data_IF_743911315077
#
_entry.id   IF_743911315077
#
_cell.length_a   1.000
_cell.length_b   1.000
_cell.length_c   1.000
_cell.angle_alpha   90.00
_cell.angle_beta   90.00
_cell.angle_gamma   90.00
#
_symmetry.space_group_name_H-M   'P 1'
#
loop_
_entity.id
_entity.type
_entity.pdbx_description
1 polymer ?
#
# COMPACT_ATOMS: atom_id res chain seq x y z
N UNK A 1 -16.40 9.63 -7.17
CA UNK A 1 -16.32 10.57 -6.99
C UNK A 1 -16.16 11.45 -5.51
N UNK A 2 -15.11 12.14 -4.81
CA UNK A 2 -14.85 12.57 -3.79
C UNK A 2 -15.22 13.76 -3.58
N UNK A 3 -15.37 13.79 -2.69
CA UNK A 3 -15.91 15.28 -1.82
C UNK A 3 -15.61 16.14 -0.60
N UNK A 4 -15.75 16.85 -0.04
CA UNK A 4 -15.19 17.85 1.35
C UNK A 4 -15.38 16.74 2.14
N UNK A 5 -15.87 15.81 2.10
CA UNK A 5 -16.62 14.62 3.30
C UNK A 5 -15.32 13.84 3.44
N UNK A 6 -14.26 13.76 2.00
CA UNK A 6 -13.65 12.43 1.74
C UNK A 6 -12.22 13.48 2.04
N UNK A 7 -11.70 14.42 2.57
CA UNK A 7 -10.94 15.18 2.90
C UNK A 7 -9.68 13.93 3.25
N UNK A 8 -10.14 13.59 4.51
CA UNK A 8 -9.36 12.85 5.33
C UNK A 8 -9.04 11.61 4.29
N UNK A 9 -9.50 10.84 3.73
CA UNK A 9 -9.20 10.03 3.08
C UNK A 9 -8.28 10.15 1.87
N UNK A 10 -8.87 11.10 1.46
CA UNK A 10 -7.34 11.76 0.13
C UNK A 10 -6.50 12.09 0.92
N UNK A 11 -5.88 12.79 2.18
CA UNK A 11 -5.18 13.01 2.59
C UNK A 11 -4.30 11.65 3.10
N UNK A 12 -5.07 10.61 3.70
CA UNK A 12 -4.47 9.63 3.83
C UNK A 12 -4.02 8.60 2.86
N UNK A 13 -4.49 8.88 1.59
CA UNK A 13 -4.06 7.73 0.41
C UNK A 13 -2.41 8.60 -0.01
N UNK A 14 -2.55 10.02 0.02
CA UNK A 14 -1.51 10.84 0.03
C UNK A 14 -0.19 10.73 0.27
N UNK A 15 -0.56 10.42 1.83
CA UNK A 15 0.72 10.28 3.25
C UNK A 15 1.05 8.30 2.76
N UNK A 16 0.04 8.02 2.17
CA UNK A 16 0.30 6.34 2.25
C UNK A 16 1.60 6.12 0.68
N UNK A 17 1.02 6.85 -0.25
CA UNK A 17 1.58 7.07 -1.30
C UNK A 17 3.05 7.62 -1.00
N UNK A 18 3.41 8.59 -0.30
CA UNK A 18 4.66 9.02 0.15
C UNK A 18 5.69 8.39 1.06
N UNK A 19 4.79 7.23 1.46
CA UNK A 19 5.65 6.72 2.59
C UNK A 19 6.10 5.01 2.12
N UNK A 20 5.98 4.61 1.16
CA UNK A 20 5.96 3.36 0.72
C UNK A 20 7.81 2.47 1.44
N UNK A 21 8.84 3.51 1.55
CA UNK A 21 9.91 2.53 1.97
C UNK A 21 9.52 2.15 3.15
N UNK A 22 9.14 3.55 4.10
CA UNK A 22 8.94 3.12 5.48
C UNK A 22 7.45 3.67 5.92
N UNK A 23 6.55 2.75 5.35
CA UNK A 23 5.34 3.05 5.98
C UNK A 23 5.04 3.21 7.54
N UNK A 24 4.27 4.07 7.72
CA UNK A 24 3.36 4.40 8.67
C UNK A 24 2.68 3.51 9.01
N UNK A 25 2.49 3.63 10.64
CA UNK A 25 1.44 2.75 11.03
C UNK A 25 0.37 3.29 10.83
N UNK A 26 -0.61 2.35 10.98
CA UNK A 26 -1.97 3.00 10.73
C UNK A 26 -2.43 3.97 11.68
N UNK A 27 -2.39 4.20 12.74
CA UNK A 27 -2.17 4.84 14.54
C UNK A 27 -1.17 6.22 14.06
N UNK A 28 -0.63 6.12 13.53
CA UNK A 28 0.41 7.23 13.11
C UNK A 28 -0.15 8.36 11.69
N UNK A 29 -0.63 7.63 10.96
CA UNK A 29 -2.23 8.11 10.17
C UNK A 29 -3.30 8.87 10.47
N UNK A 30 -3.62 8.12 12.00
CA UNK A 30 -4.75 8.24 12.47
C UNK A 30 -4.53 9.85 13.15
N UNK A 31 -3.00 9.93 13.66
CA UNK A 31 -2.58 11.36 14.34
C UNK A 31 -2.66 12.09 13.92
N UNK A 32 -1.69 11.48 12.64
CA UNK A 32 -1.57 13.37 11.51
C UNK A 32 -2.63 13.88 11.19
N UNK A 33 -4.15 12.75 10.74
CA UNK A 33 -5.12 13.20 10.03
C UNK A 33 -6.47 13.84 11.60
N UNK A 34 -6.06 13.40 12.26
CA UNK A 34 -6.89 14.22 13.50
C UNK A 34 -8.31 13.01 13.37
N UNK A 35 -8.00 11.71 13.32
CA UNK A 35 -9.55 10.69 13.10
C UNK A 35 -9.06 9.82 13.81
N UNK A 36 -9.82 8.94 14.31
CA UNK A 36 -9.64 7.77 14.95
C UNK A 36 -9.75 6.48 14.19
N UNK A 37 -9.02 5.56 14.74
CA UNK A 37 -9.54 4.30 13.71
C UNK A 37 -10.24 3.97 13.24
N UNK A 38 -11.21 3.62 13.96
CA UNK A 38 -12.72 3.44 13.84
C UNK A 38 -13.32 4.36 12.32
N UNK A 39 -12.86 5.42 12.72
CA UNK A 39 -13.53 6.72 11.24
C UNK A 39 -12.97 6.79 9.82
N UNK A 40 -11.38 6.12 10.25
CA UNK A 40 -10.68 5.91 8.89
C UNK A 40 -11.10 4.85 8.03
N UNK A 41 -11.36 3.71 8.96
CA UNK A 41 -11.49 2.12 8.65
C UNK A 41 -12.78 2.43 7.88
N UNK A 42 -14.18 3.04 8.57
CA UNK A 42 -15.29 3.93 7.79
C UNK A 42 -15.07 4.24 6.25
N UNK A 43 -14.28 5.02 6.60
CA UNK A 43 -13.95 5.73 4.85
C UNK A 43 -13.23 4.88 4.05
N UNK A 44 -12.16 3.80 4.49
CA UNK A 44 -11.45 3.14 3.72
C UNK A 44 -12.02 2.41 3.30
N UNK A 45 -13.37 1.28 4.13
CA UNK A 45 -14.43 0.67 3.21
C UNK A 45 -15.81 0.85 2.70
N UNK A 46 -15.89 2.17 2.75
CA UNK A 46 -17.11 3.06 2.02
C UNK A 46 -17.20 3.48 0.41
N UNK A 47 -15.54 4.10 0.62
CA UNK A 47 -14.83 4.61 -0.84
C UNK A 47 -14.19 3.38 -1.36
N UNK A 48 -13.12 2.56 -0.73
CA UNK A 48 -12.37 1.57 -1.72
C UNK A 48 -12.57 0.48 -1.41
N UNK A 49 -13.69 -0.27 -0.60
CA UNK A 49 -13.92 -1.40 0.09
C UNK A 49 -12.68 -1.90 0.35
N UNK A 50 -11.98 -1.62 0.80
CA UNK A 50 -10.53 -2.38 1.98
C UNK A 50 -10.47 -1.69 3.32
N UNK A 51 -9.43 -2.85 3.82
CA UNK A 51 -9.31 -1.70 4.94
C UNK A 51 -8.21 -1.12 4.89
N UNK A 52 -7.65 0.05 5.59
CA UNK A 52 -6.69 0.68 5.35
C UNK A 52 -5.50 0.18 5.16
N UNK A 53 -5.08 -1.22 5.79
CA UNK A 53 -4.15 -1.76 5.69
C UNK A 53 -3.75 -2.70 4.28
N UNK A 54 -4.98 -3.22 4.10
CA UNK A 54 -5.06 -3.64 2.45
C UNK A 54 -4.64 -3.13 1.95
N UNK A 55 -5.33 -1.70 1.60
CA UNK A 55 -5.11 -0.35 0.98
C UNK A 55 -3.82 0.10 0.71
N UNK A 56 -2.91 0.38 1.94
CA UNK A 56 -1.15 0.22 2.02
C UNK A 56 -0.82 -0.73 1.45
N UNK A 57 -1.20 -2.06 1.46
CA UNK A 57 0.10 -3.45 0.84
C UNK A 57 -0.43 -3.54 -0.73
N UNK A 58 -1.51 -2.64 -1.24
CA UNK A 58 -1.84 -2.78 -2.49
C UNK A 58 -0.91 -1.37 -3.15
N UNK A 59 -0.60 -0.47 -2.25
CA UNK A 59 -0.11 0.47 -2.83
C UNK A 59 1.45 -0.12 -3.28
N UNK A 60 2.09 -0.94 -2.16
CA UNK A 60 3.54 -1.29 -1.81
C UNK A 60 3.64 -2.16 -3.24
N UNK A 61 2.89 -2.86 -3.09
CA UNK A 61 2.81 -4.28 -4.13
C UNK A 61 2.91 -3.41 -5.75
N UNK A 62 2.02 -2.33 -5.71
CA UNK A 62 2.15 -1.72 -7.50
C UNK A 62 3.47 -0.97 -7.69
N UNK A 63 4.38 -0.64 -6.59
CA UNK A 63 5.08 0.27 -6.58
C UNK A 63 6.42 -0.89 -6.86
N UNK A 64 6.19 -1.96 -6.38
CA UNK A 64 7.09 -2.98 -6.83
C UNK A 64 7.29 -3.40 -7.63
N UNK A 65 5.55 -3.68 -8.69
CA UNK A 65 5.56 -3.86 -9.89
C UNK A 65 5.80 -3.29 -10.99
N UNK A 66 5.78 -1.85 -10.62
CA UNK A 66 6.68 -0.59 -11.08
C UNK A 66 8.58 -0.74 -11.55
N UNK A 67 8.74 -0.71 -10.00
CA UNK A 67 10.51 -1.06 -10.07
C UNK A 67 10.60 -2.57 -10.76
N UNK A 68 9.94 -3.91 -11.13
CA UNK A 68 10.26 -4.73 -12.07
C UNK A 68 10.23 -4.56 -13.19
N UNK A 69 9.53 -3.51 -13.50
CA UNK A 69 9.26 -3.69 -15.12
C UNK A 69 10.21 -2.40 -15.51
N UNK A 70 10.88 -1.43 -14.34
CA UNK A 70 11.44 -0.15 -14.89
C UNK A 70 13.14 -0.22 -13.92
N UNK A 71 13.20 -1.46 -13.33
CA UNK A 71 14.50 -1.09 -12.94
C UNK A 71 15.39 -2.72 -12.95
N UNK A 72 16.79 -2.95 -12.91
CA UNK A 72 17.32 -4.06 -13.46
C UNK A 72 17.44 -5.26 -11.80
N UNK A 73 16.84 -4.33 -10.72
CA UNK A 73 16.83 -4.62 -9.16
C UNK A 73 16.61 -6.30 -8.97
N UNK A 74 17.06 -6.57 -7.94
CA UNK A 74 16.32 -8.25 -7.67
C UNK A 74 15.31 -8.53 -7.10
N UNK A 75 14.67 -9.51 -7.34
CA UNK A 75 13.18 -9.44 -6.46
C UNK A 75 13.03 -9.10 -5.03
N UNK A 76 14.23 -9.65 -4.32
CA UNK A 76 14.38 -9.49 -3.43
C UNK A 76 14.51 -8.46 -2.86
N UNK A 77 15.98 -7.38 -3.51
CA UNK A 77 15.92 -5.80 -3.31
C UNK A 77 14.27 -4.85 -3.47
N UNK A 78 13.48 -5.13 -4.10
CA UNK A 78 12.22 -4.95 -4.72
C UNK A 78 11.47 -5.35 -3.68
N UNK A 79 11.56 -6.10 -2.87
CA UNK A 79 10.33 -6.75 -2.07
C UNK A 79 10.67 -5.87 -0.74
N UNK A 80 12.53 -5.59 -0.54
CA UNK A 80 12.53 -4.98 0.70
C UNK A 80 12.41 -3.33 0.89
N UNK A 81 12.93 -2.91 -0.42
CA UNK A 81 12.44 -1.46 -0.81
C UNK A 81 11.29 -1.14 -0.57
N UNK A 82 9.96 -2.21 -0.77
CA UNK A 82 8.84 -1.96 -0.69
C UNK A 82 8.12 -2.15 0.39
N UNK A 83 8.69 -2.58 1.84
CA UNK A 83 9.10 -2.92 3.05
C UNK A 83 8.10 -4.06 3.52
N UNK A 84 8.54 -5.29 2.33
CA UNK A 84 8.38 -6.91 2.90
C UNK A 84 9.29 -7.52 3.85
N UNK A 85 8.68 -7.86 4.91
CA UNK A 85 9.86 -8.82 5.77
C UNK A 85 10.73 -9.93 4.67
N UNK A 86 9.68 -10.45 4.30
CA UNK A 86 10.16 -11.85 4.00
C UNK A 86 9.49 -11.87 2.17
N UNK A 87 10.49 -12.71 1.55
CA UNK A 87 10.32 -12.99 0.07
C UNK A 87 9.21 -13.94 -0.13
N UNK A 88 9.09 -14.49 0.78
CA UNK A 88 8.04 -15.29 0.61
C UNK A 88 6.59 -14.89 0.50
N UNK A 89 6.27 -13.72 1.41
CA UNK A 89 5.18 -13.32 2.00
C UNK A 89 4.75 -12.20 0.55
N UNK A 90 5.97 -11.31 0.14
CA UNK A 90 5.89 -10.97 -1.12
C UNK A 90 5.63 -11.73 -2.26
N UNK A 91 5.82 -12.46 -2.27
CA UNK A 91 5.56 -13.12 -2.88
C UNK A 91 4.02 -14.12 -3.25
N UNK A 92 3.51 -14.33 -2.28
CA UNK A 92 2.12 -14.90 -1.73
C UNK A 92 1.58 -13.32 -2.07
N UNK A 93 1.74 -12.25 -1.84
CA UNK A 93 0.43 -11.37 -2.01
C UNK A 93 0.62 -10.60 -3.46
N UNK A 94 1.98 -10.69 -3.70
CA UNK A 94 1.79 -10.24 -5.30
C UNK A 94 1.03 -10.90 -6.04
N UNK A 95 1.31 -12.38 -6.11
CA UNK A 95 0.64 -13.28 -6.83
C UNK A 95 -1.08 -13.21 -6.80
N UNK A 96 -1.41 -13.00 -5.38
CA UNK A 96 -2.64 -12.71 -5.33
C UNK A 96 -3.01 -11.68 -5.63
N UNK A 97 -2.12 -10.51 -6.01
CA UNK A 97 -2.76 -9.41 -6.46
C UNK A 97 -2.96 -9.77 -8.33
N UNK A 98 -2.10 -9.81 -8.81
CA UNK A 98 -1.42 -9.66 -9.99
C UNK A 98 -1.55 -10.90 -10.79
N UNK A 99 -2.05 -11.86 -10.22
CA UNK A 99 -1.89 -13.41 -10.69
C UNK A 99 -1.18 -13.87 -11.30
N UNK A 100 0.37 -13.32 -11.46
CA UNK A 100 1.47 -14.04 -11.57
C UNK A 100 2.55 -13.49 -10.51
N UNK A 101 3.77 -14.54 -11.28
CA UNK A 101 5.31 -14.49 -10.04
C UNK A 101 5.50 -13.20 -9.66
N UNK A 102 6.61 -12.04 -9.07
CA UNK A 102 7.64 -11.10 -9.23
C UNK A 102 8.40 -11.63 -10.37
N UNK A 103 8.28 -12.53 -10.18
CA UNK A 103 10.13 -13.52 -11.58
C UNK A 103 9.22 -13.42 -12.84
N UNK A 104 8.19 -13.27 -12.79
CA UNK A 104 7.30 -13.33 -14.40
C UNK A 104 7.38 -12.05 -14.92
N UNK A 105 7.25 -10.93 -13.76
CA UNK A 105 6.61 -9.56 -14.23
C UNK A 105 8.14 -9.08 -15.38
N UNK A 106 8.92 -9.53 -15.44
CA UNK A 106 9.99 -9.07 -16.65
C UNK A 106 10.04 -9.83 -17.67
#
# INVERSE_FOLDING_TARGET
RLDSRNTHLIEAVQLMERNIEEPLLIAELCIHLGVSDRELERLFKRYLQQTPKAFYRQLRLEKARWMLQQTKDSVTAIATACSFISLSHFTRCYQKQFSKLPSKER
#
